data_IF_864309405885
#
_entry.id   IF_864309405885
#
_cell.length_a   1.000
_cell.length_b   1.000
_cell.length_c   1.000
_cell.angle_alpha   90.00
_cell.angle_beta   90.00
_cell.angle_gamma   90.00
#
_symmetry.space_group_name_H-M   'P 1'
#
loop_
_entity.id
_entity.type
_entity.pdbx_description
1 polymer ?
#
# COMPACT_ATOMS: atom_id res chain seq x y z
N UNK A 1 16.72 -32.70 2.53
CA UNK A 1 16.14 -31.75 2.36
C UNK A 1 16.53 -30.22 1.35
N UNK A 2 15.59 -29.76 0.82
CA UNK A 2 15.88 -28.41 -0.06
C UNK A 2 16.34 -27.26 1.00
N UNK A 3 17.57 -26.90 1.04
CA UNK A 3 17.86 -25.15 1.55
C UNK A 3 16.58 -24.76 1.70
N UNK A 4 16.43 -24.27 3.17
CA UNK A 4 15.05 -23.28 3.24
C UNK A 4 15.78 -21.63 2.46
N UNK A 5 14.79 -21.02 1.83
CA UNK A 5 14.99 -19.72 1.33
C UNK A 5 14.30 -18.78 1.92
N UNK A 6 15.39 -17.94 2.39
CA UNK A 6 14.94 -16.58 3.05
C UNK A 6 14.30 -16.46 2.24
N UNK A 7 12.65 -15.66 2.36
CA UNK A 7 11.88 -14.96 1.26
C UNK A 7 12.17 -13.19 2.01
N UNK A 8 12.33 -12.40 0.98
CA UNK A 8 12.16 -10.97 2.06
C UNK A 8 11.51 -10.48 0.93
N UNK A 9 10.66 -9.57 1.90
CA UNK A 9 9.22 -8.83 1.48
C UNK A 9 9.77 -7.18 2.18
N UNK A 10 9.20 -6.42 0.89
CA UNK A 10 9.49 -4.83 0.87
C UNK A 10 8.36 -4.58 1.24
N UNK A 11 8.27 -3.02 2.39
CA UNK A 11 6.96 -2.81 2.49
C UNK A 11 6.49 -1.78 1.88
N UNK A 12 5.53 -1.27 0.83
CA UNK A 12 5.46 0.19 0.58
C UNK A 12 4.59 0.93 0.47
N UNK A 13 3.94 1.97 0.55
CA UNK A 13 2.74 3.06 1.37
C UNK A 13 2.96 3.76 -0.52
N UNK A 14 1.61 3.61 -1.15
CA UNK A 14 1.74 4.60 -2.26
C UNK A 14 1.45 6.08 -1.84
N UNK A 15 2.01 6.62 -0.88
CA UNK A 15 1.39 7.92 -0.66
C UNK A 15 2.86 9.00 -0.54
N UNK A 16 2.19 10.34 -0.98
CA UNK A 16 3.21 11.03 -1.15
C UNK A 16 3.26 11.76 0.21
N UNK A 17 4.40 11.51 1.00
CA UNK A 17 4.24 12.09 2.33
C UNK A 17 4.92 11.01 3.52
N UNK A 18 4.82 9.77 2.93
CA UNK A 18 5.50 8.51 3.40
C UNK A 18 4.81 8.21 5.02
N UNK A 19 4.55 6.67 6.05
CA UNK A 19 3.93 6.27 6.51
C UNK A 19 4.15 7.06 7.70
N UNK A 20 5.30 7.69 8.49
CA UNK A 20 5.40 7.97 9.96
C UNK A 20 6.02 8.89 10.41
N UNK A 21 5.90 10.27 9.25
CA UNK A 21 6.52 11.58 9.41
C UNK A 21 5.48 12.06 9.24
N UNK A 22 4.75 13.17 9.79
CA UNK A 22 3.95 14.39 9.65
C UNK A 22 5.14 15.50 8.83
N UNK A 23 4.43 16.00 7.56
CA UNK A 23 4.60 17.31 6.72
C UNK A 23 5.74 16.42 5.63
N UNK A 24 6.13 14.97 5.78
CA UNK A 24 7.32 14.58 4.72
C UNK A 24 7.07 14.98 3.33
N UNK A 25 5.89 14.96 2.88
CA UNK A 25 5.48 15.83 1.18
C UNK A 25 5.43 17.44 1.39
N UNK A 26 5.90 18.29 2.27
CA UNK A 26 6.35 18.68 1.96
C UNK A 26 8.12 19.13 1.96
N UNK A 27 8.82 18.50 1.84
CA UNK A 27 10.01 17.91 1.98
C UNK A 27 10.72 17.55 1.16
N UNK A 28 11.82 17.86 0.75
CA UNK A 28 12.52 17.25 0.04
C UNK A 28 13.63 16.14 0.85
N UNK A 29 12.83 14.98 0.85
CA UNK A 29 13.36 14.26 2.25
C UNK A 29 13.47 12.44 2.01
N UNK A 30 14.48 12.36 2.00
CA UNK A 30 14.98 11.16 2.51
C UNK A 30 13.40 9.38 2.24
N UNK A 31 13.23 8.83 1.51
CA UNK A 31 12.82 7.48 1.81
C UNK A 31 13.33 6.59 0.59
N UNK A 32 14.49 6.09 1.16
CA UNK A 32 15.17 5.04 -0.02
C UNK A 32 16.16 3.92 1.07
N UNK A 33 14.51 3.16 1.56
CA UNK A 33 14.78 2.04 2.11
C UNK A 33 13.83 2.07 3.75
N UNK A 34 13.29 3.35 4.00
CA UNK A 34 12.93 3.03 5.76
C UNK A 34 12.09 2.79 5.76
N UNK A 35 11.07 1.91 5.04
CA UNK A 35 10.15 0.73 5.80
C UNK A 35 10.18 -0.62 6.78
N UNK A 36 11.85 -0.67 6.44
CA UNK A 36 12.10 -0.92 7.72
C UNK A 36 13.30 -1.06 8.54
N UNK A 37 13.50 0.43 8.43
CA UNK A 37 14.20 1.52 9.54
C UNK A 37 13.85 2.07 10.41
N UNK A 38 12.06 2.47 10.27
CA UNK A 38 11.46 3.30 11.35
C UNK A 38 10.93 2.58 12.47
N UNK A 39 11.86 1.66 12.94
CA UNK A 39 11.64 1.53 14.52
C UNK A 39 12.23 2.62 14.87
N UNK A 40 13.58 3.14 14.70
CA UNK A 40 14.72 4.13 15.40
C UNK A 40 13.92 5.38 15.31
N UNK A 41 13.61 5.66 16.16
CA UNK A 41 13.31 7.59 16.12
C UNK A 41 14.68 8.40 15.40
N UNK A 42 13.75 8.27 14.20
CA UNK A 42 14.58 9.59 13.26
C UNK A 42 14.17 10.87 13.59
N UNK A 43 16.05 11.59 14.20
CA UNK A 43 15.68 12.65 14.51
C UNK A 43 15.40 13.83 13.53
N UNK A 44 14.63 14.98 14.11
CA UNK A 44 14.37 15.97 12.51
C UNK A 44 15.55 16.10 11.54
N UNK A 45 17.02 16.34 11.56
CA UNK A 45 18.54 15.51 10.95
C UNK A 45 17.76 14.65 9.84
N UNK A 46 17.40 13.97 9.88
CA UNK A 46 17.45 12.73 8.91
C UNK A 46 16.40 13.13 7.49
N UNK A 47 15.34 14.03 7.68
CA UNK A 47 14.61 13.96 6.79
C UNK A 47 14.74 15.40 5.88
N UNK A 48 15.95 15.75 5.73
CA UNK A 48 16.52 16.57 4.68
C UNK A 48 17.86 16.01 3.84
N UNK A 49 17.54 15.31 3.77
CA UNK A 49 18.91 14.46 2.69
C UNK A 49 18.91 14.97 1.32
N UNK A 50 19.86 15.53 0.59
CA UNK A 50 19.10 16.25 -0.95
C UNK A 50 19.05 15.11 -1.97
N UNK A 51 19.51 14.11 -1.45
CA UNK A 51 19.13 12.70 -2.56
C UNK A 51 17.81 12.31 -2.54
N UNK A 52 17.28 13.04 -1.33
CA UNK A 52 15.94 12.23 -0.92
C UNK A 52 14.74 12.47 -2.48
N UNK A 53 14.10 11.50 -3.07
CA UNK A 53 13.66 11.64 -4.15
C UNK A 53 11.85 11.45 -3.95
N UNK A 54 11.90 11.12 -2.59
CA UNK A 54 10.32 11.11 -2.07
C UNK A 54 9.00 11.64 -2.52
N UNK A 55 9.41 12.52 -2.72
CA UNK A 55 8.77 14.27 -3.29
C UNK A 55 7.94 13.62 -4.70
N UNK A 56 8.56 12.74 -5.04
CA UNK A 56 8.15 12.07 -6.64
C UNK A 56 7.46 11.24 -6.56
N UNK A 57 6.99 10.26 -4.94
CA UNK A 57 6.11 9.04 -5.27
C UNK A 57 4.80 9.32 -6.18
N UNK A 58 4.67 10.70 -7.03
CA UNK A 58 3.25 10.50 -7.50
C UNK A 58 3.96 10.53 -8.86
N UNK A 59 4.73 9.98 -9.49
CA UNK A 59 5.59 9.38 -10.78
C UNK A 59 5.58 8.37 -11.12
N UNK A 60 5.10 8.13 -12.00
CA UNK A 60 5.60 6.39 -12.57
C UNK A 60 6.65 5.46 -12.84
N UNK A 61 7.82 6.97 -12.59
CA UNK A 61 9.24 6.73 -13.06
C UNK A 61 9.57 6.55 -11.06
N UNK A 62 9.25 6.65 -9.92
CA UNK A 62 9.57 6.32 -8.85
C UNK A 62 9.62 4.93 -8.51
N UNK A 63 7.97 4.64 -9.19
CA UNK A 63 7.71 3.37 -8.64
C UNK A 63 8.74 2.14 -9.63
N UNK A 64 8.34 2.46 -11.04
CA UNK A 64 9.19 1.71 -11.99
C UNK A 64 10.64 1.72 -11.66
N UNK A 65 11.53 2.42 -10.92
CA UNK A 65 12.89 2.73 -10.47
C UNK A 65 12.88 1.42 -9.31
N UNK A 66 12.04 1.80 -8.44
CA UNK A 66 12.16 1.08 -7.35
C UNK A 66 11.98 -0.05 -7.41
N UNK A 67 11.11 -0.78 -8.19
CA UNK A 67 10.51 -2.32 -8.42
C UNK A 67 12.04 -2.99 -9.73
N UNK A 68 12.62 -1.99 -10.75
CA UNK A 68 13.56 -2.52 -11.09
C UNK A 68 15.14 -2.68 -9.93
N UNK A 69 15.28 -1.84 -8.79
CA UNK A 69 16.00 -2.02 -7.57
C UNK A 69 15.63 -2.86 -6.34
N UNK A 70 14.43 -3.44 -6.63
CA UNK A 70 14.17 -4.60 -6.08
C UNK A 70 14.54 -6.10 -6.85
N UNK A 71 14.16 -5.87 -8.07
CA UNK A 71 14.54 -6.85 -8.40
C UNK A 71 15.86 -7.57 -8.64
N UNK A 72 16.69 -6.26 -8.98
CA UNK A 72 18.39 -6.28 -8.99
C UNK A 72 18.68 -6.92 -7.51
N UNK A 73 17.69 -6.51 -6.93
CA UNK A 73 18.53 -6.75 -5.37
C UNK A 73 17.43 -8.42 -4.69
N UNK A 74 17.14 -8.99 -5.39
CA UNK A 74 16.37 -10.26 -5.24
C UNK A 74 15.47 -10.35 -4.03
N UNK A 75 14.78 -9.09 -4.28
CA UNK A 75 14.03 -8.87 -3.75
C UNK A 75 12.33 -9.72 -3.66
N UNK A 76 12.26 -11.05 -2.81
CA UNK A 76 10.91 -11.61 -3.15
C UNK A 76 9.86 -10.76 -3.07
N UNK A 77 9.36 -9.96 -2.91
CA UNK A 77 7.93 -9.11 -3.09
C UNK A 77 7.86 -7.73 -2.83
N UNK A 78 7.28 -6.28 -3.39
CA UNK A 78 6.80 -5.17 -2.71
C UNK A 78 5.63 -5.42 -2.21
N UNK A 79 5.08 -5.39 -1.32
CA UNK A 79 3.44 -5.32 -0.84
C UNK A 79 3.37 -3.86 0.05
N UNK A 80 2.37 -3.58 -1.05
CA UNK A 80 1.58 -2.10 -0.73
C UNK A 80 0.68 -2.59 0.27
N UNK A 81 0.77 -1.89 1.37
CA UNK A 81 0.17 -1.35 2.34
C UNK A 81 -0.65 -0.32 1.87
N UNK A 82 -2.64 -0.32 1.87
CA UNK A 82 -3.42 0.45 1.63
C UNK A 82 -4.35 0.56 2.26
N UNK A 83 -5.04 2.05 2.27
CA UNK A 83 -6.35 2.34 3.04
C UNK A 83 -6.74 3.46 2.37
N UNK A 84 -8.18 3.85 1.85
CA UNK A 84 -9.17 4.50 0.97
C UNK A 84 -8.54 6.32 1.85
N UNK A 85 -8.70 6.17 3.46
CA UNK A 85 -8.49 7.78 3.58
C UNK A 85 -7.15 7.80 4.79
N UNK A 86 -7.20 9.23 5.54
CA UNK A 86 -6.62 8.82 6.31
C UNK A 86 -7.38 8.87 7.84
N UNK A 87 -6.23 8.18 8.70
CA UNK A 87 -7.06 8.39 10.13
C UNK A 87 -7.93 9.42 10.84
N UNK A 88 -9.00 9.28 11.21
CA UNK A 88 -9.63 10.03 12.07
C UNK A 88 -9.83 10.10 13.40
N UNK A 89 -8.69 8.85 13.74
CA UNK A 89 -7.93 8.58 15.30
C UNK A 89 -8.34 10.02 16.50
N UNK A 90 -7.99 10.68 15.88
CA UNK A 90 -7.69 11.87 17.04
C UNK A 90 -8.52 13.04 16.58
N UNK A 91 -9.04 13.61 17.78
CA UNK A 91 -10.11 14.38 17.09
C UNK A 91 -11.66 13.67 16.60
N UNK A 92 -11.34 12.80 16.44
CA UNK A 92 -12.32 12.64 14.92
C UNK A 92 -12.82 13.45 14.36
N UNK A 93 -11.58 13.60 13.40
CA UNK A 93 -11.51 13.98 12.36
C UNK A 93 -10.16 13.65 11.44
N UNK A 94 -9.75 14.25 10.16
CA UNK A 94 -9.28 14.30 9.32
C UNK A 94 -8.60 15.72 9.28
N UNK A 95 -8.72 16.36 10.23
CA UNK A 95 -7.73 17.68 9.94
C UNK A 95 -6.75 18.17 10.64
N UNK A 96 -6.22 17.05 11.69
CA UNK A 96 -4.57 16.67 11.95
C UNK A 96 -4.08 16.33 11.25
N UNK A 97 -4.51 15.45 10.28
CA UNK A 97 -3.81 14.15 9.46
C UNK A 97 -3.45 15.33 7.92
N UNK A 98 -4.29 15.97 7.69
CA UNK A 98 -4.68 17.08 6.51
C UNK A 98 -3.52 18.22 6.79
N UNK A 99 -3.62 18.66 8.25
CA UNK A 99 -2.60 20.09 8.09
C UNK A 99 -1.38 19.95 8.32
N UNK A 100 -0.98 18.18 8.81
CA UNK A 100 0.34 17.71 8.83
C UNK A 100 1.07 17.33 7.75
N UNK A 101 -0.03 16.96 6.54
CA UNK A 101 0.73 16.14 5.56
C UNK A 101 0.81 14.94 5.50
N UNK A 102 0.13 13.91 6.21
CA UNK A 102 0.66 13.15 6.84
C UNK A 102 -0.74 11.33 6.29
N UNK A 103 -0.03 10.54 5.39
CA UNK A 103 -0.91 9.61 5.02
C UNK A 103 -2.05 9.96 3.87
N UNK A 104 -2.60 11.11 3.26
CA UNK A 104 -3.74 11.47 3.26
C UNK A 104 -3.84 11.09 1.67
N UNK A 105 -2.80 11.15 0.54
CA UNK A 105 -3.15 11.77 -0.81
C UNK A 105 -2.09 9.98 -0.97
N UNK A 106 -2.99 8.97 -1.39
CA UNK A 106 -2.75 7.97 -1.77
C UNK A 106 -2.81 7.65 -3.07
N UNK A 107 -2.23 6.75 -3.71
CA UNK A 107 -2.62 6.43 -4.92
C UNK A 107 -2.69 4.98 -4.94
N UNK A 108 -3.48 4.27 -6.31
CA UNK A 108 -4.10 3.53 -6.31
C UNK A 108 -2.57 2.05 -6.55
N UNK A 109 -2.52 1.29 -5.97
CA UNK A 109 -1.50 0.18 -6.24
C UNK A 109 -2.00 -0.44 -7.79
N UNK A 110 -3.33 -1.06 -7.45
CA UNK A 110 -3.75 -1.64 -9.03
C UNK A 110 -3.11 -0.97 -10.05
N UNK A 111 -2.84 0.19 -10.21
CA UNK A 111 -2.55 0.93 -11.38
C UNK A 111 -0.94 1.00 -11.49
N UNK A 112 -0.24 1.19 -10.73
CA UNK A 112 0.95 1.10 -10.24
C UNK A 112 1.96 -0.50 -10.24
N UNK A 113 1.34 -1.59 -10.01
CA UNK A 113 1.51 -2.63 -10.24
C UNK A 113 1.66 -3.04 -11.49
N UNK A 114 0.93 -2.56 -12.68
CA UNK A 114 0.96 -2.99 -13.87
C UNK A 114 2.34 -2.15 -14.70
N UNK A 115 2.75 -1.04 -13.95
CA UNK A 115 3.85 -0.41 -14.80
C UNK A 115 4.97 -1.55 -14.16
N UNK A 116 4.79 -1.62 -13.30
CA UNK A 116 6.46 -2.15 -12.01
C UNK A 116 6.58 -3.64 -12.85
N UNK A 117 5.94 -4.17 -13.11
CA UNK A 117 5.88 -5.38 -13.27
C UNK A 117 5.89 -5.95 -15.02
N UNK A 118 5.65 -4.45 -15.94
CA UNK A 118 6.64 -4.73 -17.24
C UNK A 118 7.81 -3.99 -17.36
N UNK A 119 8.58 -3.40 -16.01
CA UNK A 119 10.25 -3.59 -16.32
C UNK A 119 10.85 -4.69 -15.66
N UNK A 120 9.99 -5.17 -14.62
CA UNK A 120 10.66 -6.66 -13.82
C UNK A 120 10.27 -7.63 -14.14
N UNK A 121 11.50 -9.17 -14.25
CA UNK A 121 10.92 -10.31 -14.17
C UNK A 121 10.72 -11.15 -13.32
N UNK A 122 11.59 -10.65 -11.67
CA UNK A 122 11.19 -11.93 -10.97
C UNK A 122 10.50 -10.94 -9.26
N UNK A 123 9.95 -9.90 -9.28
CA UNK A 123 9.75 -9.63 -8.03
C UNK A 123 8.33 -9.61 -8.61
N UNK A 124 7.71 -9.90 -7.24
CA UNK A 124 6.06 -10.49 -7.02
C UNK A 124 5.72 -8.72 -6.38
N UNK A 125 4.26 -8.51 -6.32
CA UNK A 125 3.91 -7.36 -6.22
C UNK A 125 2.24 -8.05 -5.16
N UNK A 126 2.25 -7.37 -3.79
CA UNK A 126 0.95 -7.83 -2.75
C UNK A 126 0.32 -6.55 -2.98
N UNK A 127 -0.97 -6.76 -3.29
CA UNK A 127 -1.78 -5.75 -2.72
C UNK A 127 -3.10 -5.30 -2.19
N UNK A 128 -2.88 -4.86 -1.17
CA UNK A 128 -4.22 -4.51 -0.22
C UNK A 128 -5.43 -4.16 -0.85
N UNK A 129 -6.38 -4.84 0.02
CA UNK A 129 -7.33 -4.64 -0.80
C UNK A 129 -8.74 -5.52 0.13
N UNK A 130 -9.37 -4.45 0.37
CA UNK A 130 -11.24 -4.32 1.39
C UNK A 130 -11.91 -5.43 1.21
N UNK A 131 -12.31 -6.48 1.13
CA UNK A 131 -13.68 -6.95 1.13
C UNK A 131 -15.35 -6.43 1.61
N UNK A 132 -14.57 -5.40 2.34
CA UNK A 132 -15.85 -4.56 3.00
C UNK A 132 -16.23 -3.58 1.99
N UNK A 133 -15.61 -2.62 1.12
CA UNK A 133 -15.99 -2.16 -0.01
C UNK A 133 -15.72 -2.63 -1.09
N UNK A 134 -15.50 -3.03 -1.49
CA UNK A 134 -15.09 -3.84 -3.11
C UNK A 134 -15.96 -5.13 -3.43
N UNK A 135 -16.38 -5.12 -4.63
CA UNK A 135 -17.71 -6.43 -5.25
C UNK A 135 -17.07 -7.19 -5.40
N UNK A 136 -17.23 -8.94 -5.17
CA UNK A 136 -16.24 -9.93 -5.49
C UNK A 136 -16.05 -9.82 -6.86
N UNK A 137 -17.41 -9.65 -7.88
CA UNK A 137 -16.64 -9.90 -9.13
C UNK A 137 -15.82 -8.71 -9.75
N UNK A 138 -16.11 -7.46 -9.30
CA UNK A 138 -15.27 -6.46 -9.67
C UNK A 138 -13.50 -6.95 -9.21
N UNK A 139 -13.50 -6.95 -8.26
CA UNK A 139 -12.59 -7.31 -7.51
C UNK A 139 -11.41 -8.82 -7.93
N UNK A 140 -12.22 -10.22 -8.28
CA UNK A 140 -11.55 -10.59 -8.69
C UNK A 140 -11.23 -10.81 -9.97
N UNK A 141 -12.06 -9.92 -11.12
CA UNK A 141 -11.74 -9.69 -12.26
C UNK A 141 -10.16 -8.77 -12.21
N UNK A 142 -10.13 -7.56 -11.37
CA UNK A 142 -9.23 -6.71 -11.00
C UNK A 142 -7.83 -7.65 -11.31
N UNK A 143 -8.12 -8.33 -9.80
CA UNK A 143 -6.35 -9.38 -9.42
C UNK A 143 -6.34 -10.77 -10.77
N UNK A 144 -7.61 -11.12 -11.68
CA UNK A 144 -7.26 -11.69 -12.50
C UNK A 144 -6.57 -10.58 -13.60
N UNK A 145 -6.81 -9.66 -13.64
CA UNK A 145 -6.25 -8.71 -14.82
C UNK A 145 -4.59 -8.92 -14.67
N UNK A 146 -4.74 -8.66 -13.38
CA UNK A 146 -3.03 -8.33 -12.72
C UNK A 146 -2.24 -9.31 -12.89
N UNK A 147 -2.76 -10.46 -12.43
CA UNK A 147 -2.26 -11.93 -12.66
C UNK A 147 -1.47 -12.49 -13.69
N UNK A 148 -2.14 -12.24 -14.55
CA UNK A 148 -1.71 -12.45 -16.30
C UNK A 148 -0.84 -11.26 -16.88
N UNK A 149 -1.20 -9.88 -16.22
CA UNK A 149 0.04 -9.16 -16.78
C UNK A 149 1.18 -9.30 -16.29
N UNK A 150 1.31 -9.93 -14.89
CA UNK A 150 2.74 -10.08 -13.95
C UNK A 150 3.28 -11.71 -14.16
N UNK A 151 2.38 -12.71 -15.18
CA UNK A 151 3.11 -13.73 -15.07
C UNK A 151 3.25 -14.48 -13.92
N UNK A 152 1.75 -14.28 -12.97
CA UNK A 152 1.37 -14.77 -11.75
C UNK A 152 1.90 -14.16 -10.68
N UNK A 153 2.60 -12.96 -11.20
CA UNK A 153 3.77 -12.35 -9.64
C UNK A 153 2.51 -11.16 -9.11
N UNK A 154 1.06 -11.59 -9.29
CA UNK A 154 0.83 -10.86 -8.26
C UNK A 154 -0.39 -11.79 -7.02
N UNK A 155 -0.48 -10.63 -5.77
CA UNK A 155 -1.01 -11.42 -4.41
C UNK A 155 -1.69 -10.27 -3.57
N UNK A 156 -2.82 -10.83 -3.12
CA UNK A 156 -3.52 -10.15 -2.89
C UNK A 156 -3.18 -10.24 -0.79
N UNK A 157 -3.35 -8.61 -0.09
CA UNK A 157 -3.59 -8.95 0.93
C UNK A 157 -4.69 -8.60 1.39
N UNK A 158 -5.74 -9.45 1.79
CA UNK A 158 -7.06 -9.42 2.27
C UNK A 158 -7.17 -8.68 3.53
N UNK A 159 -8.20 -7.60 3.45
CA UNK A 159 -8.45 -6.85 4.60
C UNK A 159 -10.07 -6.73 4.52
N UNK A 160 -10.43 -6.40 5.91
CA UNK A 160 -11.65 -5.94 5.97
C UNK A 160 -11.73 -4.37 6.71
N UNK A 161 -10.86 -3.14 6.62
CA UNK A 161 -10.86 -1.81 6.98
C UNK A 161 -10.93 -2.03 8.22
N UNK A 162 -10.91 -0.96 8.69
CA UNK A 162 -11.23 -0.54 10.17
C UNK A 162 -11.44 0.58 10.47
N UNK A 163 -11.48 2.09 9.52
CA UNK A 163 -11.81 3.02 9.91
C UNK A 163 -13.44 4.04 9.46
N UNK A 164 -13.81 4.61 10.65
CA UNK A 164 -14.85 5.58 10.34
C UNK A 164 -14.65 6.43 8.74
N UNK A 165 -13.29 7.11 8.79
CA UNK A 165 -13.05 7.72 7.41
C UNK A 165 -13.28 6.84 6.13
N UNK A 166 -12.79 5.83 6.12
CA UNK A 166 -13.00 4.92 5.03
C UNK A 166 -14.45 4.77 4.70
N UNK A 167 -15.34 4.68 5.82
CA UNK A 167 -16.99 4.24 5.83
C UNK A 167 -17.75 5.42 5.10
N UNK A 168 -17.11 6.12 5.68
CA UNK A 168 -17.63 7.61 5.46
C UNK A 168 -17.39 8.38 3.67
N UNK A 169 -15.84 8.08 3.61
CA UNK A 169 -15.61 8.23 2.18
C UNK A 169 -16.03 7.71 1.06
N UNK A 170 -16.92 6.30 1.39
CA UNK A 170 -17.26 5.57 0.49
C UNK A 170 -18.71 5.31 1.09
N UNK A 171 -19.49 6.46 1.36
CA UNK A 171 -20.65 6.83 1.38
C UNK A 171 -21.90 6.27 2.67
N UNK A 172 -21.29 5.26 3.36
CA UNK A 172 -21.52 4.62 4.89
C UNK A 172 -21.66 6.00 5.91
N UNK A 173 -22.22 5.40 7.07
CA UNK A 173 -22.23 6.69 7.85
C UNK A 173 -21.49 6.28 8.70
N UNK A 174 -20.87 4.97 9.25
CA UNK A 174 -19.90 4.66 10.07
C UNK A 174 -19.27 3.07 9.40
N UNK A 175 -18.25 2.71 9.81
CA UNK A 175 -17.97 1.22 9.60
C UNK A 175 -19.14 0.31 10.58
N UNK A 176 -18.88 -0.64 9.51
CA UNK A 176 -20.20 -2.14 10.01
C UNK A 176 -19.27 -2.70 11.15
N UNK A 177 -19.48 -3.39 12.43
CA UNK A 177 -19.22 -4.03 13.30
C UNK A 177 -18.00 -5.09 12.94
N UNK A 178 -17.25 -5.16 14.06
CA UNK A 178 -16.02 -6.23 13.80
C UNK A 178 -16.75 -7.25 12.98
N UNK A 179 -17.46 -8.38 13.85
CA UNK A 179 -17.74 -9.52 13.89
C UNK A 179 -18.62 -9.84 12.31
N UNK A 180 -19.16 -8.45 12.19
CA UNK A 180 -19.85 -9.00 10.41
C UNK A 180 -19.34 -7.95 9.54
N UNK A 181 -18.32 -7.84 9.92
CA UNK A 181 -17.40 -7.69 8.25
C UNK A 181 -16.19 -9.03 8.00
N UNK A 182 -16.46 -9.57 9.22
CA UNK A 182 -15.68 -11.16 9.01
C UNK A 182 -16.49 -11.68 8.34
N UNK A 183 -17.87 -12.04 9.07
CA UNK A 183 -18.85 -12.78 8.43
C UNK A 183 -18.91 -12.10 6.71
N UNK A 184 -19.27 -10.83 6.12
CA UNK A 184 -19.47 -10.87 5.34
C UNK A 184 -17.72 -11.20 4.83
N UNK A 185 -16.85 -11.26 4.74
CA UNK A 185 -15.76 -11.28 4.12
C UNK A 185 -15.65 -12.92 3.82
N UNK A 186 -16.07 -13.31 4.51
CA UNK A 186 -15.87 -15.22 4.93
C UNK A 186 -17.21 -15.32 3.43
N UNK A 187 -18.04 -14.97 3.34
CA UNK A 187 -19.25 -15.23 1.96
C UNK A 187 -18.70 -14.06 0.90
N UNK A 188 -17.43 -13.26 0.91
CA UNK A 188 -16.90 -12.86 0.09
C UNK A 188 -16.21 -13.47 -0.99
N UNK A 189 -15.46 -13.81 -0.03
CA UNK A 189 -14.37 -15.22 -0.31
C UNK A 189 -14.51 -16.25 -0.89
N UNK A 190 -15.72 -17.19 -0.65
CA UNK A 190 -16.74 -18.08 -1.48
C UNK A 190 -17.05 -17.98 -2.64
N UNK A 191 -17.53 -16.36 -3.04
CA UNK A 191 -17.83 -15.55 -4.24
C UNK A 191 -16.31 -16.13 -5.15
N UNK A 192 -15.35 -15.22 -4.51
CA UNK A 192 -13.84 -15.42 -5.39
C UNK A 192 -13.60 -16.80 -5.75
N UNK A 193 -13.08 -18.00 -4.69
CA UNK A 193 -12.87 -18.65 -4.90
C UNK A 193 -14.07 -19.67 -6.14
N UNK A 194 -15.08 -19.55 -6.42
CA UNK A 194 -16.00 -19.94 -7.26
C UNK A 194 -15.67 -19.17 -8.79
#
# INVERSE_FOLDING_TARGET
>A
MAPKQIQICFLEIACVGGYMSSGQWKSVSLLHCDAFVQRTQLTYKTIRRPEDTSTRKDTIKYYTDLAKLADRGKVSAIFFADWFVGFDVYGGSLDTMLRAGHQVAHLDPFALVSAMAAVTENVSFAVTQSTTYSTPYVLARQFSTLDHLTDGRCAWNIVTSFTDSSAKALGHDSIMGHDERYMMADEFMDVVYK
#
